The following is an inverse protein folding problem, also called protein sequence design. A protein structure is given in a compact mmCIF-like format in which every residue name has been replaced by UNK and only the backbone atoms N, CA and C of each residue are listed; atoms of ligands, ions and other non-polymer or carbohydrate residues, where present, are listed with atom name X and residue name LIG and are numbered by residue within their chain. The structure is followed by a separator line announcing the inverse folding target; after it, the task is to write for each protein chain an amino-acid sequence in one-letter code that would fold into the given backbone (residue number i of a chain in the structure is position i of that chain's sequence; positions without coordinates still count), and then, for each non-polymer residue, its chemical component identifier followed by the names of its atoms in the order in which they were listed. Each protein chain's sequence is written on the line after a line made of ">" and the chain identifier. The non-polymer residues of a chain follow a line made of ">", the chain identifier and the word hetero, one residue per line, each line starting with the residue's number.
data_IF_153866846596
#
_entry.id   IF_153866846596
#
_cell.length_a   1.000
_cell.length_b   1.000
_cell.length_c   1.000
_cell.angle_alpha   90.00
_cell.angle_beta   90.00
_cell.angle_gamma   90.00
#
_symmetry.space_group_name_H-M   'P 1'
#
loop_
_entity.id
_entity.type
_entity.pdbx_description
1 polymer ?
#
# COMPACT_ATOMS: atom_id res chain seq x y z
N UNK A 1 82.49 2.48 -7.69
CA UNK A 1 81.83 1.62 -9.05
C UNK A 1 80.60 1.62 -8.56
N UNK A 2 80.00 2.55 -8.69
CA UNK A 2 78.74 3.04 -10.03
C UNK A 2 77.44 2.19 -9.53
N UNK A 3 76.39 3.39 -9.78
CA UNK A 3 74.93 2.98 -9.97
C UNK A 3 74.01 2.02 -8.90
N UNK A 4 72.78 2.64 -8.38
CA UNK A 4 71.74 3.24 -9.06
C UNK A 4 71.17 4.31 -8.22
N UNK A 5 71.52 5.32 -8.81
CA UNK A 5 70.66 6.91 -8.52
C UNK A 5 69.37 6.68 -9.48
N UNK A 6 68.13 6.53 -8.39
CA UNK A 6 67.13 7.62 -9.10
C UNK A 6 65.87 7.46 -7.61
N UNK A 7 66.56 8.54 -7.12
CA UNK A 7 65.64 9.96 -7.36
C UNK A 7 63.90 9.84 -6.74
N UNK A 8 63.81 9.30 -5.49
CA UNK A 8 62.77 9.71 -5.00
C UNK A 8 62.88 11.00 -5.32
N UNK A 9 61.52 12.27 -5.61
CA UNK A 9 61.88 13.40 -5.56
C UNK A 9 61.03 13.61 -7.34
N UNK A 10 59.55 13.44 -7.31
CA UNK A 10 58.70 14.38 -8.20
C UNK A 10 57.93 13.82 -8.81
N UNK A 11 56.32 14.20 -7.93
CA UNK A 11 55.31 13.75 -8.64
C UNK A 11 54.32 14.06 -7.40
N UNK A 12 54.34 15.30 -6.77
CA UNK A 12 53.25 16.32 -6.09
C UNK A 12 53.25 17.41 -6.88
N UNK A 13 51.61 17.64 -6.91
CA UNK A 13 51.08 18.44 -8.05
C UNK A 13 50.87 18.11 -9.12
N UNK A 14 49.05 18.82 -9.52
CA UNK A 14 48.37 19.13 -9.43
C UNK A 14 47.12 18.86 -10.28
N UNK A 15 45.81 19.11 -9.39
CA UNK A 15 44.37 19.00 -10.01
C UNK A 15 43.63 18.53 -10.92
N UNK A 16 42.50 18.21 -10.19
CA UNK A 16 41.19 18.01 -11.02
C UNK A 16 40.89 16.69 -11.71
N UNK A 17 40.02 15.93 -11.31
CA UNK A 17 38.32 16.27 -11.35
C UNK A 17 37.50 15.43 -10.61
N UNK A 18 37.14 16.24 -9.21
CA UNK A 18 36.06 15.92 -9.00
C UNK A 18 35.75 14.84 -8.07
N UNK A 19 35.50 14.53 -7.11
CA UNK A 19 34.91 13.94 -5.89
C UNK A 19 32.89 14.18 -6.27
N UNK A 20 32.48 13.09 -7.05
CA UNK A 20 31.26 13.09 -7.66
C UNK A 20 30.49 12.73 -6.41
N UNK A 21 29.90 14.18 -5.99
CA UNK A 21 28.91 13.75 -4.46
C UNK A 21 27.63 13.58 -4.91
N UNK A 22 27.52 12.10 -4.29
CA UNK A 22 26.16 11.49 -4.48
C UNK A 22 25.56 12.29 -3.25
N UNK A 23 24.80 12.71 -3.65
CA UNK A 23 23.57 13.88 -2.98
C UNK A 23 22.77 13.30 -4.28
N UNK A 24 22.03 12.54 -3.56
CA UNK A 24 20.83 12.02 -4.61
C UNK A 24 19.97 11.25 -3.00
N UNK A 25 19.36 12.41 -1.93
CA UNK A 25 18.48 12.00 -1.14
C UNK A 25 17.27 12.73 -1.48
N UNK A 26 16.41 12.20 -2.65
CA UNK A 26 15.00 12.23 -2.87
C UNK A 26 14.07 11.93 -2.26
N UNK A 27 14.41 12.61 -1.13
CA UNK A 27 12.34 12.09 -0.62
C UNK A 27 11.32 12.99 -1.27
N UNK A 28 10.98 12.50 -2.58
CA UNK A 28 9.48 12.95 -2.67
C UNK A 28 8.42 12.37 -1.69
N UNK A 29 8.32 13.07 -1.09
CA UNK A 29 6.75 12.87 0.51
C UNK A 29 5.72 13.48 -0.72
N UNK A 30 4.80 12.06 -1.41
CA UNK A 30 4.02 12.40 -2.41
C UNK A 30 2.79 13.12 -2.13
N UNK A 31 2.74 14.50 -2.08
CA UNK A 31 1.60 14.94 -2.01
C UNK A 31 0.16 14.35 -2.17
N UNK A 32 -1.02 13.92 -1.60
CA UNK A 32 -2.47 13.38 -1.80
C UNK A 32 -2.71 13.67 -3.64
N UNK A 33 -2.75 12.63 -3.83
CA UNK A 33 -3.34 12.78 -5.55
C UNK A 33 -4.66 14.03 -5.33
N UNK A 34 -4.97 14.53 -5.87
CA UNK A 34 -5.98 15.62 -5.58
C UNK A 34 -6.96 14.66 -6.04
N UNK A 35 -7.89 15.36 -5.37
CA UNK A 35 -9.39 14.19 -5.49
C UNK A 35 -9.49 12.78 -4.78
N UNK A 36 -8.15 12.42 -4.36
CA UNK A 36 -8.17 11.49 -3.44
C UNK A 36 -8.06 11.58 -1.88
N UNK A 37 -8.90 10.27 -1.48
CA UNK A 37 -8.70 10.12 0.03
C UNK A 37 -8.25 8.55 0.73
N UNK A 38 -7.27 8.88 1.63
CA UNK A 38 -6.81 7.42 2.22
C UNK A 38 -8.55 6.81 3.05
N UNK A 39 -8.56 5.19 2.36
CA UNK A 39 -9.48 4.47 2.79
C UNK A 39 -8.81 3.39 3.55
N UNK A 40 -9.21 3.41 5.15
CA UNK A 40 -8.93 2.29 5.65
C UNK A 40 -9.80 0.90 5.78
N UNK A 41 -9.19 -0.10 5.13
CA UNK A 41 -10.11 -1.24 5.40
C UNK A 41 -9.52 -1.91 6.51
N UNK A 42 -10.49 -2.38 7.42
CA UNK A 42 -10.15 -3.30 8.89
C UNK A 42 -11.00 -4.34 8.96
N UNK A 43 -10.34 -5.58 9.24
CA UNK A 43 -11.30 -7.04 9.53
C UNK A 43 -10.67 -7.96 10.71
N UNK A 44 -11.32 -8.33 11.56
CA UNK A 44 -10.45 -8.61 12.85
C UNK A 44 -11.25 -10.30 12.57
N UNK A 45 -11.99 -10.59 12.14
CA UNK A 45 -11.94 -12.07 12.18
C UNK A 45 -11.11 -12.64 11.18
N UNK A 46 -11.22 -14.29 11.03
CA UNK A 46 -10.57 -15.09 10.48
C UNK A 46 -8.65 -14.96 10.39
N UNK A 47 -8.83 -15.03 11.73
CA UNK A 47 -7.27 -14.64 12.31
C UNK A 47 -6.17 -15.90 11.40
N UNK A 48 -6.89 -17.14 11.62
CA UNK A 48 -6.32 -18.40 10.60
C UNK A 48 -6.09 -17.99 9.06
N UNK A 49 -7.08 -17.55 8.89
CA UNK A 49 -6.83 -17.32 6.80
C UNK A 49 -5.55 -17.00 6.76
N UNK A 50 -4.98 -17.64 5.73
CA UNK A 50 -3.79 -17.93 4.83
C UNK A 50 -3.24 -16.28 4.23
N UNK A 51 -4.99 -15.79 3.72
CA UNK A 51 -4.90 -14.27 3.34
C UNK A 51 -6.00 -14.01 2.93
N UNK A 52 -6.19 -12.37 3.20
CA UNK A 52 -7.44 -11.56 3.04
C UNK A 52 -7.43 -11.16 2.32
N UNK A 53 -8.23 -10.71 1.33
CA UNK A 53 -8.10 -9.48 0.10
C UNK A 53 -9.79 -8.99 0.62
N UNK A 54 -9.79 -7.70 -0.54
CA UNK A 54 -11.08 -6.56 -0.34
C UNK A 54 -11.08 -6.70 -2.06
N UNK A 55 -12.51 -6.99 -2.67
CA UNK A 55 -13.07 -7.19 -3.82
C UNK A 55 -14.23 -6.26 -4.05
N UNK A 56 -14.28 -4.76 -4.88
CA UNK A 56 -15.32 -4.54 -5.13
C UNK A 56 -15.45 -3.71 -6.51
N UNK A 57 -15.97 -2.96 -6.70
CA UNK A 57 -16.11 -1.82 -7.97
C UNK A 57 -15.25 -1.24 -8.26
N UNK A 58 -14.10 -1.20 -7.42
CA UNK A 58 -12.66 -0.33 -7.84
C UNK A 58 -11.55 -1.99 -8.21
N UNK A 59 -11.65 -2.53 -8.34
CA UNK A 59 -11.04 -3.77 -8.54
C UNK A 59 -11.39 -4.73 -9.41
N UNK A 60 -12.62 -4.81 -10.00
CA UNK A 60 -13.73 -5.62 -10.95
C UNK A 60 -13.89 -6.75 -10.19
N UNK A 61 -14.25 -6.82 -9.16
CA UNK A 61 -14.60 -7.39 -7.45
C UNK A 61 -13.44 -9.02 -7.95
N UNK A 62 -12.44 -8.24 -8.13
CA UNK A 62 -11.12 -9.47 -8.47
C UNK A 62 -10.59 -9.84 -6.80
N UNK A 63 -11.42 -11.48 -6.55
CA UNK A 63 -10.86 -12.01 -5.18
C UNK A 63 -9.68 -12.21 -4.35
N UNK A 64 -8.94 -11.75 -5.34
CA UNK A 64 -7.24 -12.32 -5.08
C UNK A 64 -6.01 -11.29 -5.71
N UNK A 65 -6.94 -9.70 -6.04
CA UNK A 65 -6.34 -9.32 -6.65
C UNK A 65 -4.73 -8.63 -5.79
N UNK A 66 -3.45 -9.02 -6.41
CA UNK A 66 -2.31 -8.93 -5.19
C UNK A 66 -2.62 -7.55 -4.70
N UNK A 67 -2.76 -6.32 -5.15
CA UNK A 67 -2.15 -4.79 -4.98
C UNK A 67 -3.75 -4.39 -3.62
N UNK A 68 -4.34 -5.47 -3.58
CA UNK A 68 -5.77 -5.93 -2.47
C UNK A 68 -5.48 -6.67 -2.05
N UNK A 69 -4.18 -6.88 -1.18
CA UNK A 69 -4.02 -7.99 -0.60
C UNK A 69 -3.99 -7.84 1.07
N UNK A 70 -4.65 -7.96 2.09
CA UNK A 70 -4.25 -7.56 3.38
C UNK A 70 -3.22 -7.72 4.30
N UNK A 71 -2.92 -6.76 4.88
CA UNK A 71 -2.03 -7.37 5.92
C UNK A 71 -2.52 -7.41 7.65
N UNK A 72 -1.89 -8.39 8.05
CA UNK A 72 -2.11 -8.55 9.40
C UNK A 72 -1.20 -8.36 10.51
N UNK A 73 -1.75 -7.07 11.67
CA UNK A 73 -0.69 -6.62 12.46
C UNK A 73 -1.87 -6.65 13.54
N UNK A 74 -1.63 -6.36 14.73
CA UNK A 74 -2.17 -7.10 16.00
C UNK A 74 -3.13 -7.62 16.34
N UNK A 75 -3.07 -8.09 15.34
CA UNK A 75 -5.16 -9.39 15.40
C UNK A 75 -5.53 -8.50 14.25
N UNK A 76 -5.46 -8.06 13.58
CA UNK A 76 -6.63 -7.34 12.59
C UNK A 76 -5.40 -7.45 11.41
N UNK A 77 -6.27 -7.64 10.70
CA UNK A 77 -6.07 -7.85 8.67
C UNK A 77 -6.53 -6.08 8.31
N UNK A 78 -5.49 -5.59 7.74
CA UNK A 78 -5.49 -4.24 7.62
C UNK A 78 -5.21 -3.44 6.19
N UNK A 79 -6.29 -2.85 5.15
CA UNK A 79 -5.67 -2.50 3.96
C UNK A 79 -5.49 -0.56 4.14
N UNK A 80 -4.92 -0.07 3.36
CA UNK A 80 -4.72 1.34 3.16
C UNK A 80 -5.08 1.57 1.50
N UNK A 81 -6.28 2.16 1.17
CA UNK A 81 -6.19 2.46 -0.22
C UNK A 81 -6.72 4.04 -1.00
N UNK A 82 -5.87 4.53 -1.38
CA UNK A 82 -6.19 6.04 -2.12
C UNK A 82 -7.48 6.21 -3.25
N UNK A 83 -8.61 6.59 -2.94
CA UNK A 83 -10.11 6.45 -3.48
C UNK A 83 -10.41 7.53 -3.85
N UNK A 84 -11.24 7.83 -4.58
CA UNK A 84 -11.78 9.20 -5.32
C UNK A 84 -12.86 9.62 -4.29
N UNK A 85 -12.40 10.57 -4.12
CA UNK A 85 -13.33 11.47 -2.84
C UNK A 85 -14.64 11.45 -3.34
N UNK A 86 -15.13 11.09 -2.28
CA UNK A 86 -16.88 11.74 -2.01
C UNK A 86 -17.81 10.23 -2.51
N UNK A 87 -16.92 9.58 -3.21
CA UNK A 87 -17.90 8.33 -4.14
C UNK A 87 -17.89 7.37 -3.25
N UNK A 88 -19.15 6.41 -3.52
CA UNK A 88 -19.26 5.49 -2.93
C UNK A 88 -18.65 4.45 -3.37
N UNK A 89 -18.18 3.08 -3.04
CA UNK A 89 -18.19 1.99 -3.10
C UNK A 89 -18.46 0.64 -2.25
N UNK A 90 -18.84 0.03 -2.90
CA UNK A 90 -19.44 -1.31 -2.88
C UNK A 90 -18.13 -2.57 -3.12
N UNK A 91 -18.15 -3.47 -1.71
CA UNK A 91 -17.01 -4.37 -1.74
C UNK A 91 -17.65 -5.47 -0.20
N UNK A 92 -16.74 -6.22 -0.48
CA UNK A 92 -16.63 -7.35 0.57
C UNK A 92 -14.79 -7.83 0.88
N UNK A 93 -14.87 -8.25 1.94
CA UNK A 93 -13.29 -9.06 2.01
C UNK A 93 -13.42 -10.73 1.46
N UNK A 94 -12.65 -10.97 1.07
CA UNK A 94 -12.47 -12.45 0.14
C UNK A 94 -11.40 -13.02 0.89
N UNK A 95 -11.70 -14.15 1.16
CA UNK A 95 -10.72 -15.20 1.25
C UNK A 95 -10.85 -16.65 1.16
N UNK A 96 -9.68 -16.67 -0.54
CA UNK A 96 -9.20 -17.61 -1.65
C UNK A 96 -9.58 -18.84 -0.82
N UNK A 97 -9.60 -19.97 -1.24
CA UNK A 97 -8.75 -21.25 -0.76
C UNK A 97 -8.57 -22.28 -2.17
N UNK A 98 -7.55 -22.48 -2.26
CA UNK A 98 -7.57 -23.35 -4.00
C UNK A 98 -8.48 -22.85 -4.84
N UNK A 99 -9.68 -23.35 -5.44
CA UNK A 99 -10.22 -22.72 -6.51
C UNK A 99 -11.34 -22.49 -5.48
N UNK A 100 -11.84 -22.41 -4.66
CA UNK A 100 -13.21 -21.48 -3.51
C UNK A 100 -12.49 -20.62 -3.11
N UNK A 101 -13.78 -19.76 -2.75
CA UNK A 101 -13.35 -18.21 -2.42
C UNK A 101 -14.85 -17.65 -1.77
N UNK A 102 -14.33 -17.54 0.15
CA UNK A 102 -14.92 -17.35 0.60
C UNK A 102 -15.65 -15.91 0.88
N UNK A 103 -16.74 -15.27 0.58
CA UNK A 103 -17.18 -13.66 0.37
C UNK A 103 -18.16 -13.29 1.78
N UNK A 104 -17.73 -12.27 2.18
CA UNK A 104 -17.71 -11.61 3.82
C UNK A 104 -18.09 -9.69 3.88
N UNK A 105 -19.42 -9.92 4.25
CA UNK A 105 -19.88 -8.23 4.37
C UNK A 105 -18.93 -8.03 5.41
N UNK A 106 -18.96 -6.34 5.30
CA UNK A 106 -17.95 -5.75 6.41
C UNK A 106 -19.37 -6.03 7.45
N UNK A 107 -19.63 -6.22 8.62
CA UNK A 107 -20.54 -6.07 9.88
C UNK A 107 -20.78 -4.36 10.36
N UNK A 108 -19.45 -4.05 10.20
CA UNK A 108 -19.23 -2.55 10.98
C UNK A 108 -19.92 -1.49 9.70
N UNK A 109 -20.22 -2.00 8.36
CA UNK A 109 -20.34 -0.52 6.91
C UNK A 109 -21.78 -0.16 7.43
N UNK A 110 -21.66 1.43 7.09
CA UNK A 110 -22.14 1.85 8.04
C UNK A 110 -23.72 1.68 6.71
N UNK A 111 -23.91 1.19 5.67
CA UNK A 111 -24.80 1.05 4.42
C UNK A 111 -24.25 -0.30 3.84
N UNK A 112 -25.31 -0.68 3.77
CA UNK A 112 -25.21 -2.23 2.32
C UNK A 112 -26.39 -2.11 1.41
N UNK A 113 -25.77 -2.94 0.20
CA UNK A 113 -26.88 -3.47 -1.19
C UNK A 113 -27.03 -4.47 -1.36
N UNK A 114 -27.89 -4.57 -1.52
CA UNK A 114 -28.14 -6.32 -2.37
C UNK A 114 -27.39 -6.50 -3.22
N UNK A 115 -26.79 -7.96 -3.30
CA UNK A 115 -26.03 -8.28 -4.23
C UNK A 115 -26.17 -9.04 -5.51
N UNK A 116 -27.81 -9.29 -5.05
CA UNK A 116 -28.33 -10.47 -6.28
C UNK A 116 -28.47 -11.76 -6.10
N UNK A 117 -27.78 -12.42 -5.03
CA UNK A 117 -27.30 -13.71 -5.21
C UNK A 117 -28.23 -14.16 -3.28
N UNK A 118 -29.19 -13.10 -3.07
CA UNK A 118 -29.38 -13.29 -1.62
C UNK A 118 -28.47 -12.87 -0.41
N UNK A 119 -27.68 -12.12 -0.59
CA UNK A 119 -27.10 -11.38 0.28
C UNK A 119 -26.59 -10.16 0.11
N UNK A 120 -25.85 -9.57 0.91
CA UNK A 120 -25.22 -8.20 0.52
C UNK A 120 -24.08 -7.26 0.27
N UNK A 121 -23.56 -6.87 -0.47
CA UNK A 121 -22.38 -6.09 -0.12
C UNK A 121 -22.19 -4.88 0.87
N UNK A 122 -21.06 -4.28 1.28
CA UNK A 122 -21.09 -3.33 2.05
C UNK A 122 -20.50 -1.99 1.12
N UNK A 123 -20.84 -1.23 1.59
CA UNK A 123 -20.53 -0.14 1.24
C UNK A 123 -19.86 1.14 1.59
N UNK A 124 -19.07 1.74 1.80
CA UNK A 124 -18.19 2.76 1.76
C UNK A 124 -18.19 4.03 1.56
N UNK A 125 -17.91 4.71 2.09
CA UNK A 125 -17.77 6.04 1.45
C UNK A 125 -16.59 6.63 1.94
N UNK A 126 -16.25 6.81 0.31
CA UNK A 126 -14.32 7.56 0.84
C UNK A 126 -14.74 9.11 0.86
N UNK A 127 -14.46 9.48 1.97
CA UNK A 127 -14.84 10.66 2.85
C UNK A 127 -13.85 11.55 3.96
N UNK A 128 -12.51 12.29 3.79
CA UNK A 128 -12.06 12.64 4.49
C UNK A 128 -12.66 12.27 6.15
N UNK A 129 -12.57 11.56 6.94
CA UNK A 129 -12.79 11.33 8.32
C UNK A 129 -11.94 12.33 8.86
N UNK A 130 -11.86 13.30 9.45
CA UNK A 130 -11.24 13.64 10.43
C UNK A 130 -11.64 13.07 11.88
N UNK A 131 -9.78 13.45 12.24
CA UNK A 131 -9.42 12.60 13.20
C UNK A 131 -10.51 12.49 14.69
N UNK A 132 -11.14 11.79 15.15
CA UNK A 132 -12.20 11.97 16.61
C UNK A 132 -11.40 12.36 17.12
N UNK A 133 -11.34 13.70 17.89
CA UNK A 133 -10.55 13.96 19.24
C UNK A 133 -10.99 13.26 19.72
N UNK A 134 -10.55 12.28 20.48
CA UNK A 134 -10.64 11.73 21.67
C UNK A 134 -10.56 12.24 22.96
#
# INVERSE_FOLDING_TARGET
>A
MQRKYFCLILTVLLLMLVAVPVVAKTEVKKAAEEGKVEVIFSFAEHLDAKSIFVAGEFNDWNPAHKDWKMTKKDGVWRLSKKLVQGKEYQYKFTIPSGEKVKWIKDKEADKFKDDGFGGENSVVIAKIVKPSKK
#
